data_IF_323889620752
#
_entry.id   IF_323889620752
#
_cell.length_a   1.000
_cell.length_b   1.000
_cell.length_c   1.000
_cell.angle_alpha   90.00
_cell.angle_beta   90.00
_cell.angle_gamma   90.00
#
_symmetry.space_group_name_H-M   'P 1'
#
loop_
_entity.id
_entity.type
_entity.pdbx_description
1 polymer ?
#
# COMPACT_ATOMS: atom_id res chain seq x y z
N UNK A 1 23.26 -9.88 -6.44
CA UNK A 1 22.63 -11.20 -5.65
C UNK A 1 21.46 -11.15 -4.36
N UNK A 2 21.85 -10.06 -3.77
CA UNK A 2 20.61 -9.60 -2.81
C UNK A 2 19.50 -9.39 -3.46
N UNK A 3 19.13 -8.41 -4.56
CA UNK A 3 18.13 -8.41 -4.95
C UNK A 3 17.00 -9.71 -6.07
N UNK A 4 18.15 -10.24 -6.08
CA UNK A 4 17.40 -12.06 -6.51
C UNK A 4 17.07 -12.59 -5.16
N UNK A 5 17.61 -12.86 -4.20
CA UNK A 5 17.19 -13.73 -2.81
C UNK A 5 16.08 -12.94 -1.68
N UNK A 6 16.41 -11.20 -1.94
CA UNK A 6 15.01 -10.60 -1.47
C UNK A 6 13.65 -10.90 -2.73
N UNK A 7 13.29 -10.91 -3.57
CA UNK A 7 12.52 -11.08 -4.97
C UNK A 7 12.40 -12.51 -3.97
N UNK A 8 12.81 -13.61 -4.22
CA UNK A 8 12.67 -14.81 -4.13
C UNK A 8 11.89 -14.81 -2.72
N UNK A 9 12.29 -14.05 -1.67
CA UNK A 9 11.44 -13.82 -0.41
C UNK A 9 10.48 -13.36 -0.25
N UNK A 10 9.99 -12.57 -0.97
CA UNK A 10 9.08 -11.40 -1.38
C UNK A 10 7.76 -12.28 -1.95
N UNK A 11 8.27 -13.03 -2.90
CA UNK A 11 7.30 -14.21 -3.79
C UNK A 11 6.80 -15.32 -2.54
N UNK A 12 7.70 -15.70 -2.01
CA UNK A 12 7.51 -17.00 -1.03
C UNK A 12 7.05 -16.76 0.38
N UNK A 13 6.93 -15.73 1.19
CA UNK A 13 6.60 -15.03 1.79
C UNK A 13 4.74 -14.57 1.28
N UNK A 14 4.93 -13.92 0.66
CA UNK A 14 3.38 -13.49 -0.08
C UNK A 14 2.85 -14.78 -0.90
N UNK A 15 3.00 -15.64 -1.20
CA UNK A 15 2.61 -17.26 -1.48
C UNK A 15 1.75 -17.62 -0.23
N UNK A 16 2.68 -17.97 0.78
CA UNK A 16 2.26 -18.57 1.79
C UNK A 16 1.49 -18.02 2.70
N UNK A 17 1.35 -16.42 2.76
CA UNK A 17 0.91 -15.58 3.34
C UNK A 17 -0.92 -15.75 2.42
N UNK A 18 -0.84 -15.92 0.95
CA UNK A 18 -2.13 -15.62 0.45
C UNK A 18 -2.70 -17.14 0.87
N UNK A 19 -2.03 -18.29 0.78
CA UNK A 19 -2.74 -19.62 1.06
C UNK A 19 -3.39 -19.38 2.62
N UNK A 20 -2.15 -18.98 3.54
CA UNK A 20 -2.81 -19.14 4.98
C UNK A 20 -4.28 -18.23 5.42
N UNK A 21 -4.05 -17.26 4.43
CA UNK A 21 -5.20 -16.28 4.69
C UNK A 21 -6.24 -16.70 3.74
N UNK A 22 -6.07 -17.35 2.90
CA UNK A 22 -7.56 -17.84 1.80
C UNK A 22 -8.59 -17.80 2.83
N UNK A 23 -9.26 -18.72 3.22
CA UNK A 23 -10.29 -18.59 4.48
C UNK A 23 -10.43 -16.95 4.71
N UNK A 24 -9.89 -16.33 4.95
CA UNK A 24 -9.62 -14.78 5.99
C UNK A 24 -10.00 -14.06 4.78
N UNK A 25 -9.48 -14.18 3.21
CA UNK A 25 -9.85 -12.94 2.02
C UNK A 25 -11.33 -13.81 1.79
N UNK A 26 -11.79 -14.94 1.91
CA UNK A 26 -12.84 -14.76 1.65
C UNK A 26 -14.40 -14.58 2.31
N UNK A 27 -13.91 -14.91 3.78
CA UNK A 27 -14.98 -13.80 4.95
C UNK A 27 -14.81 -13.13 4.50
N UNK A 28 -13.82 -12.01 4.40
CA UNK A 28 -13.36 -10.38 4.30
C UNK A 28 -14.63 -10.45 2.83
N UNK A 29 -14.50 -10.83 1.92
CA UNK A 29 -15.15 -10.97 0.62
C UNK A 29 -16.70 -10.78 1.08
N UNK A 30 -17.22 -11.94 1.56
CA UNK A 30 -18.56 -12.10 2.22
C UNK A 30 -18.87 -10.74 2.72
N UNK A 31 -17.88 -10.73 4.02
CA UNK A 31 -18.61 -9.25 4.52
C UNK A 31 -18.80 -7.86 3.80
N UNK A 32 -17.95 -7.78 3.59
CA UNK A 32 -18.14 -6.67 2.36
C UNK A 32 -19.27 -6.50 1.04
N UNK A 33 -19.70 -7.58 0.57
CA UNK A 33 -20.63 -8.17 0.03
C UNK A 33 -22.27 -7.46 1.20
N UNK A 34 -22.40 -7.91 1.82
CA UNK A 34 -23.35 -7.74 2.80
C UNK A 34 -23.06 -6.39 3.47
N UNK A 35 -22.47 -5.82 3.41
CA UNK A 35 -22.11 -4.77 4.58
C UNK A 35 -22.76 -3.33 2.83
N UNK A 36 -22.20 -3.69 1.96
CA UNK A 36 -22.69 -2.27 0.64
C UNK A 36 -22.22 -3.16 -0.64
N UNK A 37 -23.20 -2.67 -1.55
CA UNK A 37 -23.18 -2.88 -2.88
C UNK A 37 -22.01 -2.79 -4.01
N UNK A 38 -21.73 -3.54 -4.35
CA UNK A 38 -20.05 -3.01 -5.96
C UNK A 38 -19.10 -4.09 -5.51
N UNK A 39 -17.85 -3.65 -6.35
CA UNK A 39 -17.10 -4.95 -6.03
C UNK A 39 -16.01 -5.09 -5.06
N UNK A 40 -15.32 -6.06 -4.49
CA UNK A 40 -14.73 -6.57 -3.33
C UNK A 40 -13.34 -5.77 -3.40
N UNK A 41 -12.66 -6.26 -4.39
CA UNK A 41 -11.59 -4.95 -4.35
C UNK A 41 -11.65 -3.72 -5.06
N UNK A 42 -10.98 -2.61 -4.29
CA UNK A 42 -10.54 -1.48 -4.75
C UNK A 42 -9.72 -1.14 -5.26
N UNK A 43 -9.32 -0.79 -6.35
CA UNK A 43 -7.61 -0.32 -7.30
C UNK A 43 -7.54 1.21 -7.76
N UNK A 44 -6.66 1.33 -6.76
CA UNK A 44 -6.12 2.72 -6.89
C UNK A 44 -4.84 2.85 -7.52
N UNK A 45 -4.54 3.76 -8.70
CA UNK A 45 -3.52 4.15 -8.92
C UNK A 45 -2.39 4.60 -8.13
N UNK A 46 -1.18 4.23 -8.27
CA UNK A 46 0.22 4.87 -7.01
C UNK A 46 1.21 5.07 -8.40
N UNK A 47 2.51 6.08 -7.67
CA UNK A 47 3.36 5.40 -7.91
C UNK A 47 3.80 4.82 -7.58
N UNK A 48 4.99 4.05 -8.39
CA UNK A 48 6.04 2.69 -8.19
C UNK A 48 7.25 2.94 -8.51
N UNK A 49 8.42 1.90 -8.52
CA UNK A 49 9.96 2.51 -8.57
C UNK A 49 9.95 2.99 -10.17
N UNK A 50 11.10 4.30 -10.09
CA UNK A 50 10.68 4.70 -11.45
C UNK A 50 9.70 5.80 -11.32
N UNK A 51 8.98 6.64 -10.56
CA UNK A 51 7.47 6.98 -10.69
C UNK A 51 6.86 6.55 -11.69
N UNK A 52 7.03 5.30 -11.94
CA UNK A 52 6.03 4.45 -12.96
C UNK A 52 4.47 4.39 -12.06
N UNK A 53 3.72 4.36 -12.70
CA UNK A 53 2.23 4.22 -12.12
C UNK A 53 1.35 2.43 -12.38
N UNK A 54 1.45 2.23 -10.89
CA UNK A 54 0.57 0.86 -11.27
C UNK A 54 -0.49 0.85 -10.66
N UNK A 55 -1.81 -0.47 -10.36
CA UNK A 55 -2.97 0.04 -9.68
C UNK A 55 -2.21 -1.28 -8.23
N UNK A 56 -2.60 -0.63 -7.16
CA UNK A 56 -2.69 -1.14 -5.63
C UNK A 56 -3.93 -1.83 -5.11
N UNK A 57 -3.77 -2.99 -5.20
CA UNK A 57 -4.80 -4.02 -4.50
C UNK A 57 -5.49 -3.60 -3.26
N UNK A 58 -6.71 -3.29 -2.87
CA UNK A 58 -7.31 -3.18 -1.74
C UNK A 58 -8.85 -3.73 -1.17
N UNK A 59 -8.83 -4.13 -0.28
CA UNK A 59 -10.55 -4.80 0.22
C UNK A 59 -10.87 -3.10 -0.28
N UNK A 60 -12.02 -3.39 -0.57
CA UNK A 60 -12.97 -1.96 -0.76
C UNK A 60 -13.71 -1.76 1.03
N UNK A 61 -13.33 -0.86 1.45
CA UNK A 61 -13.78 0.31 2.83
C UNK A 61 -14.66 0.91 2.73
N UNK A 62 -15.08 1.60 1.64
CA UNK A 62 -15.85 2.95 1.16
C UNK A 62 -16.92 2.38 0.42
N UNK A 63 -17.84 3.31 0.20
CA UNK A 63 -19.11 3.16 -1.06
C UNK A 63 -18.69 3.84 -2.20
N UNK A 64 -19.55 3.23 -3.07
CA UNK A 64 -19.10 3.09 -4.22
C UNK A 64 -18.93 4.79 -4.98
N UNK A 65 -19.74 5.94 -3.95
CA UNK A 65 -19.94 6.61 -4.58
C UNK A 65 -18.77 7.87 -3.63
N UNK A 66 -18.03 7.19 -3.32
CA UNK A 66 -17.00 7.73 -3.03
C UNK A 66 -16.00 8.53 -4.03
N UNK A 67 -15.65 9.74 -3.48
CA UNK A 67 -14.44 10.12 -4.64
C UNK A 67 -13.12 9.48 -4.74
N UNK A 68 -12.49 9.07 -5.77
CA UNK A 68 -11.86 7.63 -6.10
C UNK A 68 -10.37 8.29 -6.27
N UNK A 69 -10.04 9.54 -6.54
CA UNK A 69 -8.37 9.85 -7.11
C UNK A 69 -8.26 10.69 -5.44
N UNK A 70 -8.79 11.07 -4.56
CA UNK A 70 -8.83 11.48 -3.48
C UNK A 70 -7.78 10.93 -2.30
N UNK A 71 -6.70 11.69 -1.43
CA UNK A 71 -6.64 10.89 -0.19
C UNK A 71 -7.57 10.47 0.58
N UNK A 72 -8.02 9.91 1.34
CA UNK A 72 -8.72 9.53 2.49
C UNK A 72 -8.57 11.29 3.30
N UNK A 73 -7.49 11.31 4.16
CA UNK A 73 -7.35 12.82 4.55
C UNK A 73 -7.27 13.87 4.04
N UNK A 74 -7.60 13.85 2.50
CA UNK A 74 -8.05 15.44 2.09
C UNK A 74 -9.60 14.76 1.87
N UNK A 75 -10.13 14.14 1.99
CA UNK A 75 -12.15 14.29 2.27
C UNK A 75 -12.58 15.26 2.88
N UNK A 76 -13.47 15.54 2.82
CA UNK A 76 -14.31 16.23 4.00
C UNK A 76 -15.16 15.24 4.51
N UNK A 77 -15.25 15.15 5.75
CA UNK A 77 -16.14 14.29 6.25
C UNK A 77 -15.93 12.83 5.72
N UNK A 78 -14.63 12.20 5.64
CA UNK A 78 -14.10 10.66 5.28
C UNK A 78 -14.96 9.64 5.84
N UNK A 79 -15.83 9.77 7.37
CA UNK A 79 -16.30 9.02 7.88
C UNK A 79 -17.53 8.52 7.34
N UNK A 80 -18.79 9.61 6.24
CA UNK A 80 -19.67 9.35 5.90
C UNK A 80 -19.43 8.12 4.56
N UNK A 81 -18.47 8.22 4.35
CA UNK A 81 -17.82 7.07 2.95
C UNK A 81 -17.86 5.38 3.60
N UNK A 82 -17.00 5.84 5.09
CA UNK A 82 -16.43 4.36 5.26
C UNK A 82 -17.58 3.74 5.27
N UNK A 83 -17.63 2.57 5.10
CA UNK A 83 -18.81 1.70 5.75
C UNK A 83 -18.14 0.33 6.89
N UNK A 84 -19.12 -0.12 7.69
CA UNK A 84 -19.08 -0.63 8.77
C UNK A 84 -17.94 -1.35 8.99
N UNK A 85 -18.03 -2.31 8.26
CA UNK A 85 -17.22 -3.74 7.83
C UNK A 85 -15.46 -2.64 7.44
N UNK A 86 -15.90 -1.75 6.38
CA UNK A 86 -14.47 -1.10 6.21
C UNK A 86 -13.49 -0.33 7.18
N UNK A 87 -14.79 0.10 8.10
CA UNK A 87 -13.95 0.81 9.43
C UNK A 87 -12.65 -0.49 10.40
N UNK A 88 -13.85 -1.11 10.37
CA UNK A 88 -12.53 -2.39 10.89
C UNK A 88 -11.52 -2.90 10.12
N UNK A 89 -11.51 -3.26 8.64
CA UNK A 89 -10.62 -3.35 8.11
C UNK A 89 -9.53 -2.78 8.18
N UNK A 90 -9.29 -1.26 7.98
CA UNK A 90 -8.98 -0.06 7.98
C UNK A 90 -8.18 -0.34 9.41
N UNK A 91 -9.11 -0.47 10.39
CA UNK A 91 -8.34 -0.24 12.01
C UNK A 91 -7.32 -1.56 12.21
N UNK A 92 -7.37 -2.49 11.36
CA UNK A 92 -6.54 -3.77 11.25
C UNK A 92 -5.75 -4.04 10.20
N UNK A 93 -5.65 -2.99 9.17
CA UNK A 93 -5.03 -2.89 8.17
C UNK A 93 -5.37 -4.41 7.16
N UNK A 94 -6.28 -5.32 7.45
CA UNK A 94 -6.69 -6.03 6.58
C UNK A 94 -6.99 -5.70 5.27
N UNK A 95 -7.35 -4.67 4.84
CA UNK A 95 -7.53 -3.95 3.92
C UNK A 95 -6.58 -3.98 3.11
N UNK A 96 -5.58 -3.96 3.39
CA UNK A 96 -4.05 -4.14 2.59
C UNK A 96 -3.63 -5.66 1.94
N UNK A 97 -4.27 -6.52 2.47
CA UNK A 97 -4.13 -8.09 2.42
C UNK A 97 -3.84 -8.02 0.96
N UNK A 98 -4.81 -7.90 -0.17
CA UNK A 98 -4.83 -8.16 -1.53
C UNK A 98 -3.39 -7.38 -1.94
N UNK A 99 -2.53 -6.62 -1.27
CA UNK A 99 -1.11 -5.91 -1.90
C UNK A 99 -0.08 -7.49 -2.07
N UNK A 100 -0.35 -8.08 -1.32
CA UNK A 100 0.18 -9.40 -1.29
C UNK A 100 0.45 -10.04 -2.46
N UNK A 101 -0.64 -9.51 -4.08
CA UNK A 101 -0.81 -10.02 -5.25
C UNK A 101 -0.06 -8.94 -5.90
N UNK A 102 0.42 -7.83 -5.60
CA UNK A 102 0.48 -6.84 -6.56
C UNK A 102 2.28 -7.34 -6.31
N UNK A 103 2.73 -7.65 -5.12
CA UNK A 103 3.95 -8.35 -4.58
C UNK A 103 3.92 -9.39 -5.57
N UNK A 104 3.23 -10.26 -5.70
CA UNK A 104 3.93 -11.53 -6.75
C UNK A 104 3.77 -10.79 -8.08
N UNK A 105 3.30 -10.26 -8.50
CA UNK A 105 3.40 -9.65 -9.69
C UNK A 105 4.43 -8.65 -10.07
N UNK A 106 5.02 -8.14 -8.77
CA UNK A 106 6.51 -7.74 -9.18
C UNK A 106 6.13 -6.12 -9.21
N UNK A 107 4.96 -5.39 -8.79
CA UNK A 107 4.85 -3.82 -9.07
C UNK A 107 5.37 -3.47 -7.31
N UNK A 108 5.25 -4.33 -5.96
CA UNK A 108 5.60 -4.34 -5.23
C UNK A 108 6.56 -5.45 -4.33
N UNK A 109 7.19 -4.95 -3.62
CA UNK A 109 7.83 -5.99 -2.18
C UNK A 109 7.49 -5.72 -1.08
N UNK A 110 7.64 -6.87 0.10
CA UNK A 110 7.09 -6.29 1.23
C UNK A 110 7.62 -5.27 2.35
N UNK A 111 8.63 -4.97 2.15
CA UNK A 111 9.60 -4.28 2.58
C UNK A 111 9.93 -2.67 1.43
N UNK A 112 9.44 -1.94 1.32
CA UNK A 112 9.89 -0.97 0.83
C UNK A 112 8.91 0.91 1.24
N UNK A 113 9.78 2.03 1.22
CA UNK A 113 8.57 2.81 0.58
C UNK A 113 7.02 2.58 0.23
N UNK A 114 6.51 3.49 0.96
CA UNK A 114 4.94 3.49 1.07
C UNK A 114 4.36 3.94 -0.52
N UNK A 115 3.60 3.24 -1.27
CA UNK A 115 3.58 3.71 -2.86
C UNK A 115 2.70 4.94 -2.61
N UNK A 116 3.08 5.97 -3.06
CA UNK A 116 2.27 7.00 -3.17
C UNK A 116 1.01 7.52 -3.61
N UNK A 117 -0.28 7.94 -3.53
CA UNK A 117 -1.26 8.33 -4.27
C UNK A 117 -0.59 9.19 -5.26
N UNK A 118 -1.12 9.52 -6.61
CA UNK A 118 -0.85 10.15 -8.03
C UNK A 118 -0.88 11.51 -7.50
N UNK A 119 -1.73 11.81 -6.97
CA UNK A 119 -2.23 13.44 -5.97
C UNK A 119 -0.99 14.34 -5.14
N UNK A 120 -0.32 13.18 -5.24
CA UNK A 120 0.64 13.32 -3.91
C UNK A 120 1.84 13.71 -4.32
N UNK A 121 1.85 14.69 -5.51
CA UNK A 121 3.56 14.88 -6.38
C UNK A 121 4.34 15.63 -5.04
N UNK A 122 4.17 16.11 -4.20
CA UNK A 122 5.14 16.73 -3.04
C UNK A 122 5.92 15.82 -2.31
N UNK A 123 5.13 14.58 -2.06
CA UNK A 123 6.25 13.25 -1.88
C UNK A 123 7.00 12.81 -2.44
N UNK A 124 6.45 12.48 -3.79
CA UNK A 124 7.30 11.90 -4.97
C UNK A 124 8.73 13.20 -5.30
N UNK A 125 8.53 14.24 -5.37
CA UNK A 125 9.31 15.27 -5.64
C UNK A 125 10.21 15.16 -4.44
N UNK A 126 9.94 14.88 -2.98
CA UNK A 126 11.06 15.06 -1.76
C UNK A 126 11.54 13.98 -1.90
N UNK A 127 11.30 12.75 -2.23
CA UNK A 127 11.86 11.37 -2.42
C UNK A 127 13.30 11.04 -3.30
N UNK A 128 12.88 12.56 -4.50
CA UNK A 128 14.05 12.79 -5.36
C UNK A 128 15.07 13.09 -4.96
N UNK A 129 15.35 13.70 -4.15
CA UNK A 129 16.78 14.11 -3.11
C UNK A 129 17.45 13.09 -2.86
N UNK A 130 16.93 11.34 -2.28
CA UNK A 130 17.36 10.59 -1.63
C UNK A 130 16.88 9.23 -1.99
N UNK A 131 16.66 9.72 -4.05
CA UNK A 131 16.97 8.41 -4.44
C UNK A 131 15.84 6.94 -3.72
N UNK A 132 14.84 7.23 -2.81
CA UNK A 132 13.90 6.52 -2.38
C UNK A 132 12.78 6.27 -3.93
N UNK A 133 12.57 6.41 -4.49
CA UNK A 133 11.47 6.41 -6.39
C UNK A 133 12.69 5.61 -6.92
N UNK A 134 13.97 4.71 -6.57
CA UNK A 134 14.38 4.39 -7.37
C UNK A 134 14.28 2.34 -6.72
N UNK A 135 13.82 2.47 -5.48
CA UNK A 135 13.57 1.17 -5.44
C UNK A 135 11.86 1.08 -5.56
N UNK A 136 11.80 -0.49 -5.30
CA UNK A 136 10.30 -0.90 -5.47
C UNK A 136 9.37 -0.36 -3.57
N UNK A 137 7.88 -0.16 -4.27
CA UNK A 137 7.38 0.32 -3.51
C UNK A 137 6.68 -0.87 -1.88
N UNK A 138 6.70 -0.59 -0.66
CA UNK A 138 6.34 -1.96 0.33
C UNK A 138 5.29 -1.73 0.60
N UNK A 139 4.93 -2.92 1.24
CA UNK A 139 3.79 -3.25 2.27
C UNK A 139 3.71 -2.62 3.20
N UNK A 140 4.82 -2.63 3.60
CA UNK A 140 5.89 -1.78 4.94
C UNK A 140 7.12 -1.10 4.69
N UNK A 141 7.16 -0.29 5.64
CA UNK A 141 8.39 0.50 5.49
C UNK A 141 9.31 1.02 6.34
N UNK A 142 10.10 1.58 6.42
CA UNK A 142 11.24 2.19 7.59
C UNK A 142 10.05 3.72 8.07
N UNK A 143 9.37 4.73 7.10
CA UNK A 143 8.59 5.30 7.56
C UNK A 143 7.62 5.16 8.11
N UNK A 144 7.18 3.81 7.58
CA UNK A 144 6.00 3.64 8.63
C UNK A 144 5.90 3.06 9.59
N UNK A 145 6.86 2.29 10.05
CA UNK A 145 7.11 1.57 11.33
C UNK A 145 7.52 3.05 12.34
N UNK A 146 7.94 4.50 11.78
CA UNK A 146 8.90 5.61 12.65
C UNK A 146 8.00 6.43 12.36
N UNK A 147 6.60 6.16 12.68
CA UNK A 147 5.66 7.33 12.79
C UNK A 147 4.15 7.35 11.43
N UNK A 148 4.54 6.43 10.83
CA UNK A 148 3.46 6.59 9.45
C UNK A 148 2.82 8.20 8.84
N UNK A 149 1.77 8.35 9.47
CA UNK A 149 0.93 9.11 9.13
C UNK A 149 1.42 10.80 9.56
N UNK A 150 1.94 10.50 10.97
CA UNK A 150 2.25 11.81 11.78
C UNK A 150 3.37 12.69 11.45
N UNK A 151 4.02 11.83 10.61
CA UNK A 151 5.45 12.42 9.81
C UNK A 151 5.08 13.68 8.99
N UNK A 152 5.93 14.65 8.92
CA UNK A 152 5.98 15.78 7.67
C UNK A 152 6.57 14.81 6.33
N UNK A 153 6.09 15.44 5.28
CA UNK A 153 6.95 15.08 3.78
C UNK A 153 8.21 14.90 3.60
N UNK A 154 8.78 16.04 4.35
CA UNK A 154 10.20 15.53 4.05
C UNK A 154 10.89 14.49 4.83
N UNK A 155 10.48 14.34 6.02
CA UNK A 155 11.13 13.16 7.57
C UNK A 155 10.45 11.71 6.45
N UNK A 156 9.45 11.77 5.95
CA UNK A 156 9.14 10.45 5.50
C UNK A 156 9.98 10.36 3.92
N UNK A 157 9.85 11.40 3.30
CA UNK A 157 11.10 10.86 2.61
C UNK A 157 12.63 10.79 2.95
N UNK A 158 13.25 11.28 3.93
CA UNK A 158 14.21 11.48 4.32
C UNK A 158 14.02 9.57 5.04
N UNK A 159 13.24 9.29 5.42
CA UNK A 159 13.23 7.59 5.70
C UNK A 159 13.07 6.75 4.76
N UNK A 160 12.65 6.94 3.59
CA UNK A 160 12.54 6.35 2.58
C UNK A 160 13.75 5.89 1.92
N UNK A 161 14.20 7.24 2.01
CA UNK A 161 15.78 7.67 1.28
C UNK A 161 16.97 6.65 2.54
N UNK A 162 16.73 6.55 3.15
CA UNK A 162 17.81 5.44 4.40
C UNK A 162 17.37 4.15 4.06
N UNK A 163 16.09 3.43 4.35
CA UNK A 163 16.03 2.54 3.09
C UNK A 163 16.40 1.92 1.94
N UNK A 164 16.40 3.32 1.44
CA UNK A 164 16.85 2.77 -0.35
C UNK A 164 18.36 2.73 -0.37
N UNK A 165 19.11 3.71 0.81
CA UNK A 165 20.50 3.35 0.34
C UNK A 165 21.14 2.20 1.63
N UNK A 166 20.25 1.91 2.31
CA UNK A 166 20.84 0.32 2.89
C UNK A 166 20.35 -0.38 1.85
N UNK A 167 19.49 -0.52 1.63
CA UNK A 167 19.11 -1.39 0.90
C UNK A 167 19.87 -1.59 -1.03
N UNK A 168 20.70 -0.58 -1.23
CA UNK A 168 21.56 -0.74 -2.45
C UNK A 168 23.04 -1.08 -1.65
N UNK A 169 23.12 -1.04 -0.39
CA UNK A 169 24.77 -1.19 0.00
C UNK A 169 24.42 -2.70 0.61
N UNK A 170 23.78 -3.39 0.43
CA UNK A 170 23.51 -4.88 1.19
C UNK A 170 23.46 -5.39 -0.34
#
# INVERSE_FOLDING_TARGET
MYSILKRLGDISISLIAITLFCPVFILIAIAIKLDSEGPVIFKQKRFGIHKKTFYVFKFRTMKVESPKYVATRDLQNPEQWITRVGAFLRKTSLDELPQLCNILVGDMSIVGPRPVVVSERDVIEAREKYGANDVLPGLTGWAQINGRDNLSTDIKAKLDGYYAVSYTHL
#
